data_IF_123424839781
#
_entry.id   IF_123424839781
#
_cell.length_a   1.000
_cell.length_b   1.000
_cell.length_c   1.000
_cell.angle_alpha   90.00
_cell.angle_beta   90.00
_cell.angle_gamma   90.00
#
_symmetry.space_group_name_H-M   'P 1'
#
loop_
_entity.id
_entity.type
_entity.pdbx_description
1 polymer ?
#
# COMPACT_ATOMS: atom_id res chain seq x y z
N UNK A 1 -15.02 18.13 4.49
CA UNK A 1 -13.94 18.07 5.66
C UNK A 1 -12.48 18.74 5.81
N UNK A 2 -12.51 18.91 6.98
CA UNK A 2 -10.56 19.71 6.48
C UNK A 2 -9.59 18.73 6.64
N UNK A 3 -8.92 18.50 5.94
CA UNK A 3 -8.16 17.04 5.14
C UNK A 3 -6.77 17.32 7.03
N UNK A 4 -6.34 18.30 6.53
CA UNK A 4 -5.30 18.89 7.37
C UNK A 4 -5.46 18.96 9.02
N UNK A 5 -6.79 19.36 9.68
CA UNK A 5 -7.42 18.32 10.98
C UNK A 5 -7.85 17.50 11.06
N UNK A 6 -8.16 16.73 10.13
CA UNK A 6 -8.27 15.31 10.31
C UNK A 6 -6.65 14.60 9.94
N UNK A 7 -6.09 14.69 9.84
CA UNK A 7 -4.71 14.70 9.01
C UNK A 7 -4.03 14.40 10.72
N UNK A 8 -4.02 15.69 11.48
CA UNK A 8 -3.05 15.88 12.74
C UNK A 8 -3.81 15.13 13.68
N UNK A 9 -5.46 14.99 13.76
CA UNK A 9 -5.80 13.60 14.72
C UNK A 9 -6.00 12.63 14.32
N UNK A 10 -5.66 11.91 13.00
CA UNK A 10 -5.08 10.59 13.12
C UNK A 10 -3.71 10.23 13.87
N UNK A 11 -2.56 11.15 13.55
CA UNK A 11 -1.40 11.41 13.44
C UNK A 11 -1.43 11.44 15.23
N UNK A 12 -2.26 12.10 15.85
CA UNK A 12 -1.72 12.10 17.26
C UNK A 12 -2.43 10.89 18.15
N UNK A 13 -3.09 10.14 17.14
CA UNK A 13 -3.94 8.70 17.79
C UNK A 13 -3.21 7.79 17.62
N UNK A 14 -2.95 6.42 18.47
CA UNK A 14 -2.52 5.57 18.40
C UNK A 14 -3.03 4.41 17.48
N UNK A 15 -2.48 4.35 16.50
CA UNK A 15 -2.75 3.34 15.48
C UNK A 15 -1.85 2.12 15.02
N UNK A 16 -2.36 1.02 14.05
CA UNK A 16 -1.23 0.36 13.29
C UNK A 16 -0.30 0.84 12.05
N UNK A 17 -0.38 2.05 12.15
CA UNK A 17 0.08 2.85 11.04
C UNK A 17 0.45 4.65 11.07
N UNK A 18 -0.02 5.16 12.52
CA UNK A 18 0.22 6.46 12.67
C UNK A 18 1.05 6.88 12.93
N UNK A 19 2.44 6.27 12.93
CA UNK A 19 3.52 7.12 13.06
C UNK A 19 4.45 7.11 12.03
N UNK A 20 4.09 6.42 10.92
CA UNK A 20 4.02 6.24 9.10
C UNK A 20 3.76 7.49 8.16
N UNK A 21 2.40 8.49 9.02
CA UNK A 21 1.23 9.09 8.05
C UNK A 21 2.31 10.13 7.88
N UNK A 22 3.30 10.72 8.47
CA UNK A 22 4.60 11.95 8.32
C UNK A 22 5.17 11.73 7.25
N UNK A 23 5.69 9.95 7.02
CA UNK A 23 6.39 9.15 5.90
C UNK A 23 5.55 9.26 5.04
N UNK A 24 3.99 8.89 4.34
CA UNK A 24 3.20 9.09 3.64
C UNK A 24 3.65 10.05 2.96
N UNK A 25 2.79 11.31 3.70
CA UNK A 25 3.07 12.88 3.75
C UNK A 25 4.02 13.66 3.13
N UNK A 26 5.11 12.89 3.54
CA UNK A 26 6.41 13.40 2.75
C UNK A 26 6.91 12.63 1.23
N UNK A 27 6.89 11.29 1.06
CA UNK A 27 6.82 10.86 0.03
C UNK A 27 5.91 11.42 -0.96
N UNK A 28 4.58 11.52 -0.64
CA UNK A 28 3.52 12.15 -0.96
C UNK A 28 3.35 13.63 -1.76
N UNK A 29 4.01 14.27 -1.03
CA UNK A 29 4.50 15.57 -1.63
C UNK A 29 5.55 15.82 -2.79
N UNK A 30 6.11 14.82 -3.26
CA UNK A 30 6.90 14.50 -3.75
C UNK A 30 6.48 13.95 -5.57
N UNK A 31 5.40 13.15 -5.25
CA UNK A 31 4.32 13.11 -6.77
C UNK A 31 2.79 13.65 -6.72
N UNK A 32 2.89 13.87 -7.82
CA UNK A 32 1.44 14.50 -8.79
C UNK A 32 0.00 12.89 -8.20
N UNK A 33 0.39 12.07 -8.46
CA UNK A 33 -0.47 11.11 -8.77
C UNK A 33 0.13 9.65 -7.77
N UNK A 34 -0.93 9.60 -6.82
CA UNK A 34 -0.85 8.65 -5.98
C UNK A 34 -2.03 7.61 -6.21
N UNK A 35 -1.47 5.78 -6.03
CA UNK A 35 -2.40 5.15 -5.58
C UNK A 35 -1.99 4.30 -4.58
N UNK A 36 -3.55 3.92 -4.09
CA UNK A 36 -3.18 3.48 -2.75
C UNK A 36 -4.15 1.60 -3.25
N UNK A 37 -3.37 0.84 -2.67
CA UNK A 37 -4.18 -0.37 -2.31
C UNK A 37 -4.60 -1.10 -0.95
N UNK A 38 -5.59 -0.79 -0.81
CA UNK A 38 -6.10 -0.97 0.64
C UNK A 38 -6.17 0.34 1.69
N UNK A 39 -7.31 0.42 1.42
CA UNK A 39 -7.97 2.15 2.04
C UNK A 39 -8.57 1.97 3.42
N UNK A 40 -9.15 0.44 3.98
CA UNK A 40 -9.83 0.10 4.90
C UNK A 40 -10.25 1.53 5.91
N UNK A 41 -10.24 2.04 6.75
CA UNK A 41 -10.94 3.46 7.28
C UNK A 41 -10.34 4.72 7.25
N UNK A 42 -9.20 4.92 5.69
CA UNK A 42 -8.54 6.09 5.54
C UNK A 42 -7.76 6.75 6.03
N UNK A 43 -7.47 6.04 7.21
CA UNK A 43 -5.59 6.74 7.89
C UNK A 43 -4.55 7.38 6.90
N UNK A 44 -4.31 6.15 6.15
CA UNK A 44 -3.16 6.55 5.17
C UNK A 44 -3.98 7.41 4.19
N UNK A 45 -5.11 7.42 3.77
CA UNK A 45 -5.54 7.74 2.73
C UNK A 45 -5.80 9.33 3.26
N UNK A 46 -6.17 9.57 4.10
CA UNK A 46 -5.88 10.97 4.59
C UNK A 46 -4.54 11.86 4.93
N UNK A 47 -3.54 11.08 4.86
CA UNK A 47 -2.17 11.48 5.04
C UNK A 47 -1.71 11.63 3.40
N UNK A 48 -2.15 10.83 2.60
CA UNK A 48 -1.64 10.63 0.94
C UNK A 48 -2.25 12.09 0.61
N UNK A 49 -3.69 12.50 0.89
CA UNK A 49 -4.58 13.32 0.44
C UNK A 49 -3.74 14.93 1.11
N UNK A 50 -3.71 14.67 2.28
CA UNK A 50 -2.97 15.70 2.94
C UNK A 50 -1.85 15.97 2.24
N UNK A 51 -1.03 15.33 1.26
CA UNK A 51 0.19 15.71 0.48
C UNK A 51 -0.87 16.06 -0.75
N UNK A 52 -1.90 16.76 -1.03
CA UNK A 52 -2.06 17.66 -2.11
C UNK A 52 -1.43 17.10 -3.41
N UNK A 53 -2.27 15.73 -3.63
CA UNK A 53 -1.80 15.24 -4.94
C UNK A 53 -2.99 16.01 -6.01
N UNK A 54 -2.50 15.64 -7.30
CA UNK A 54 -3.19 16.19 -8.28
C UNK A 54 -4.03 15.11 -8.64
N UNK A 55 -4.32 13.45 -8.18
CA UNK A 55 -4.93 12.50 -7.78
C UNK A 55 -4.37 11.64 -7.13
N UNK A 56 -5.32 11.31 -5.82
CA UNK A 56 -5.32 9.97 -5.56
C UNK A 56 -6.06 8.88 -5.66
N UNK A 57 -5.75 7.57 -6.11
CA UNK A 57 -6.99 6.63 -6.17
C UNK A 57 -6.57 5.78 -5.54
N UNK A 58 -7.54 4.96 -4.99
CA UNK A 58 -7.89 4.50 -3.83
C UNK A 58 -8.31 2.93 -4.31
N UNK A 59 -8.30 2.10 -4.33
CA UNK A 59 -8.60 0.74 -4.05
C UNK A 59 -9.15 -0.26 -2.84
N UNK A 60 -10.00 -0.68 -3.06
CA UNK A 60 -10.17 -1.71 -1.44
C UNK A 60 -11.24 -2.37 -1.87
N UNK A 61 -11.36 -3.69 -1.17
CA UNK A 61 -12.24 -4.40 -1.28
C UNK A 61 -13.71 -3.57 -1.08
N UNK A 62 -13.66 -3.45 -0.14
CA UNK A 62 -14.91 -2.86 0.71
C UNK A 62 -14.84 -1.62 1.07
N UNK A 63 -15.77 -0.23 0.52
CA UNK A 63 -15.91 1.28 1.27
C UNK A 63 -16.60 1.64 2.38
N UNK A 64 -15.58 1.95 3.09
CA UNK A 64 -15.81 2.65 4.86
C UNK A 64 -16.98 3.73 4.43
N UNK A 65 -17.67 3.77 5.80
CA UNK A 65 -18.54 5.16 5.75
C UNK A 65 -17.24 5.93 5.71
N UNK A 66 -16.17 6.37 6.10
CA UNK A 66 -14.95 7.53 6.29
C UNK A 66 -14.89 7.28 4.99
N UNK A 67 -14.61 6.70 3.86
CA UNK A 67 -14.39 7.02 2.29
C UNK A 67 -15.82 7.59 1.66
N UNK A 68 -16.71 7.17 1.91
CA UNK A 68 -17.99 7.10 1.23
C UNK A 68 -18.25 8.65 1.80
N UNK A 69 -17.58 9.40 2.76
CA UNK A 69 -17.88 10.58 3.23
C UNK A 69 -16.60 11.61 2.61
N UNK A 70 -15.49 11.30 2.19
CA UNK A 70 -14.88 11.73 1.70
C UNK A 70 -15.09 12.47 0.40
N UNK A 71 -14.92 13.85 -0.07
CA UNK A 71 -15.95 14.02 -1.57
C UNK A 71 -14.55 15.63 -1.81
N UNK A 72 -13.43 15.09 -1.76
CA UNK A 72 -12.22 15.73 -2.27
C UNK A 72 -12.32 15.36 -4.11
N UNK A 73 -12.18 16.47 -4.69
CA UNK A 73 -12.17 16.76 -6.30
C UNK A 73 -11.07 15.79 -6.68
N UNK A 74 -9.81 15.93 -5.68
CA UNK A 74 -8.66 14.98 -6.35
C UNK A 74 -8.38 13.92 -5.48
N UNK A 75 -9.98 13.35 -5.01
CA UNK A 75 -9.66 11.71 -4.55
C UNK A 75 -10.52 10.90 -5.67
N UNK A 76 -10.32 9.57 -6.00
CA UNK A 76 -11.10 8.75 -6.36
C UNK A 76 -11.29 7.43 -5.91
N UNK A 77 -12.23 6.62 -5.70
CA UNK A 77 -12.15 5.83 -4.39
C UNK A 77 -13.05 4.57 -5.89
N UNK A 78 -12.10 3.08 -5.92
CA UNK A 78 -12.71 2.27 -6.53
C UNK A 78 -12.51 1.08 -6.52
N UNK A 79 -14.03 0.19 -5.77
CA UNK A 79 -13.77 -1.14 -5.11
C UNK A 79 -13.71 -1.79 -6.41
N UNK A 80 -12.36 -2.78 -5.60
CA UNK A 80 -11.46 -3.54 -6.36
C UNK A 80 -11.00 -4.53 -6.09
N UNK A 81 -10.45 -5.76 -6.30
CA UNK A 81 -9.59 -6.68 -5.78
C UNK A 81 -8.15 -6.01 -6.61
N UNK A 82 -6.82 -6.32 -5.77
CA UNK A 82 -5.76 -5.32 -6.48
C UNK A 82 -5.31 -6.85 -7.24
N UNK A 83 -5.54 -7.61 -6.76
CA UNK A 83 -4.95 -9.01 -7.90
C UNK A 83 -5.78 -9.32 -9.15
N UNK A 84 -6.94 -8.30 -9.55
CA UNK A 84 -7.80 -8.83 -10.10
C UNK A 84 -8.06 -7.04 -11.23
N UNK A 85 -7.25 -6.10 -10.93
CA UNK A 85 -7.85 -4.58 -11.41
C UNK A 85 -6.26 -4.13 -11.72
N UNK A 86 -6.69 -3.69 -12.76
CA UNK A 86 -4.90 -2.88 -13.50
C UNK A 86 -5.45 -1.31 -12.88
N UNK A 87 -4.74 -0.81 -12.51
CA UNK A 87 -4.18 0.83 -11.67
C UNK A 87 -3.78 1.48 -12.88
N UNK A 88 -3.79 2.65 -12.80
CA UNK A 88 -3.10 3.43 -13.93
C UNK A 88 -1.58 4.03 -13.82
N UNK A 89 -1.52 4.68 -14.52
CA UNK A 89 0.66 5.34 -14.49
C UNK A 89 0.51 6.49 -13.02
N UNK A 90 1.31 5.87 -12.14
CA UNK A 90 0.98 6.79 -10.71
C UNK A 90 2.63 6.92 -10.76
N UNK A 91 3.12 8.21 -9.44
CA UNK A 91 4.15 8.69 -9.02
C UNK A 91 4.22 7.34 -8.14
N UNK A 92 3.69 7.74 -7.13
CA UNK A 92 3.57 6.86 -5.85
C UNK A 92 2.49 5.67 -5.85
N UNK A 93 3.25 4.28 -5.25
CA UNK A 93 1.92 2.77 -5.10
C UNK A 93 2.42 2.69 -3.56
N UNK A 94 1.66 3.12 -3.11
CA UNK A 94 1.14 2.58 -1.58
C UNK A 94 -0.22 1.85 -1.38
N UNK A 95 0.67 0.01 -0.44
CA UNK A 95 0.21 -1.16 -0.58
C UNK A 95 0.10 -1.71 0.94
N UNK A 96 -1.22 -1.66 1.47
CA UNK A 96 -1.20 -2.14 2.61
C UNK A 96 -2.76 -3.16 2.69
N UNK A 97 -2.19 -4.42 2.09
CA UNK A 97 -3.91 -5.32 1.79
C UNK A 97 -3.60 -6.53 2.54
N UNK A 98 -4.03 -7.61 1.88
CA UNK A 98 -3.73 -9.19 2.74
C UNK A 98 -1.91 -8.98 2.86
N UNK A 99 -1.18 -9.80 3.69
CA UNK A 99 0.14 -9.29 4.53
C UNK A 99 0.21 -10.86 4.23
N UNK A 100 0.65 -11.25 3.35
CA UNK A 100 0.59 -12.88 2.68
C UNK A 100 1.99 -12.42 1.39
N UNK A 101 2.37 -13.54 1.91
CA UNK A 101 3.85 -13.43 0.39
C UNK A 101 2.85 -13.79 -1.10
N UNK A 102 2.21 -14.18 -0.57
CA UNK A 102 1.94 -14.47 -2.51
C UNK A 102 0.76 -12.79 -2.93
N UNK A 103 0.19 -12.46 -1.71
CA UNK A 103 -0.58 -11.31 -2.17
C UNK A 103 0.49 -10.26 -2.78
N UNK A 104 1.77 -9.84 -1.83
CA UNK A 104 2.48 -8.83 -1.60
C UNK A 104 3.40 -9.12 -3.09
N UNK A 105 4.03 -10.16 -3.69
CA UNK A 105 4.46 -10.70 -4.49
C UNK A 105 3.61 -10.32 -5.99
N UNK A 106 2.57 -10.71 -6.20
CA UNK A 106 1.43 -10.55 -7.35
C UNK A 106 1.55 -9.13 -7.39
N UNK A 107 0.92 -8.62 -6.31
CA UNK A 107 0.77 -6.86 -6.54
C UNK A 107 1.97 -6.50 -7.05
N UNK A 108 3.17 -6.44 -6.50
CA UNK A 108 4.24 -5.99 -7.23
C UNK A 108 4.44 -6.75 -8.54
N UNK A 109 4.06 -7.58 -9.00
CA UNK A 109 4.44 -8.23 -10.33
C UNK A 109 3.20 -7.54 -11.19
N UNK A 110 2.35 -7.31 -10.78
CA UNK A 110 1.31 -6.83 -11.42
C UNK A 110 1.09 -4.96 -11.76
N UNK A 111 1.68 -4.19 -10.85
CA UNK A 111 1.46 -2.81 -10.24
C UNK A 111 2.71 -2.28 -10.58
N UNK A 112 4.13 -2.36 -10.29
CA UNK A 112 4.99 -2.09 -10.55
C UNK A 112 5.45 -1.63 -11.49
N UNK A 113 5.61 -2.10 -12.53
CA UNK A 113 5.58 -1.59 -14.24
C UNK A 113 5.41 -0.16 -14.33
N UNK A 114 3.37 -0.05 -13.39
CA UNK A 114 2.96 1.57 -14.11
C UNK A 114 3.64 2.82 -12.88
N UNK A 115 4.38 2.43 -12.38
CA UNK A 115 4.39 3.37 -11.00
C UNK A 115 6.33 4.04 -11.39
N UNK A 116 6.23 5.21 -10.99
CA UNK A 116 7.26 6.25 -11.94
C UNK A 116 8.66 5.87 -10.24
N UNK A 117 7.98 6.65 -9.35
CA UNK A 117 9.05 7.30 -8.40
C UNK A 117 8.97 5.87 -7.45
N UNK A 118 7.99 6.04 -6.48
CA UNK A 118 7.95 4.88 -5.23
C UNK A 118 6.98 3.84 -4.80
N UNK A 119 7.48 2.50 -4.42
CA UNK A 119 6.44 1.79 -3.71
C UNK A 119 6.80 1.74 -2.18
N UNK A 120 5.52 1.89 -1.71
CA UNK A 120 5.46 1.86 0.18
C UNK A 120 5.01 0.59 0.52
N UNK A 121 5.83 -0.02 1.00
CA UNK A 121 4.65 -1.11 1.74
C UNK A 121 4.61 -1.12 3.18
N UNK A 122 3.42 -1.38 3.99
CA UNK A 122 2.96 -1.16 5.16
C UNK A 122 3.01 -2.94 5.52
N UNK A 123 2.93 -2.99 7.34
CA UNK A 123 3.13 -3.96 7.86
C UNK A 123 4.44 -5.13 7.50
N UNK A 124 5.58 -4.90 7.23
CA UNK A 124 6.93 -5.36 6.38
C UNK A 124 7.59 -5.67 7.74
N UNK A 125 7.59 -5.03 9.02
CA UNK A 125 8.12 -6.17 10.26
C UNK A 125 6.95 -6.82 11.13
N UNK A 126 5.65 -6.18 11.38
CA UNK A 126 4.76 -7.37 11.95
C UNK A 126 4.40 -9.31 11.03
N UNK A 127 4.80 -8.55 9.67
CA UNK A 127 3.89 -9.49 8.79
C UNK A 127 5.66 -10.08 7.91
N UNK A 128 6.53 -9.48 7.97
CA UNK A 128 8.00 -9.43 7.49
C UNK A 128 8.32 -11.23 7.44
N UNK A 129 8.27 -11.63 8.54
CA UNK A 129 9.26 -13.20 8.20
C UNK A 129 7.81 -14.58 8.14
N UNK A 130 6.28 -14.32 8.23
CA UNK A 130 5.52 -15.34 8.63
C UNK A 130 4.52 -14.19 7.76
N UNK A 131 3.39 -15.43 7.44
CA UNK A 131 2.09 -14.71 6.45
C UNK A 131 1.25 -14.59 7.57
N UNK A 132 -0.06 -13.24 7.27
CA UNK A 132 -1.05 -12.92 8.08
C UNK A 132 -2.07 -14.33 8.21
N UNK A 133 -2.35 -14.69 9.38
CA UNK A 133 -3.34 -15.71 9.37
C UNK A 133 -4.46 -15.72 8.79
N UNK A 134 -5.02 -16.65 7.79
CA UNK A 134 -6.35 -16.09 6.93
C UNK A 134 -7.33 -15.66 7.94
N UNK A 135 -7.39 -16.74 8.94
CA UNK A 135 -8.71 -16.20 10.13
C UNK A 135 -8.70 -14.81 10.75
N UNK A 136 -7.31 -14.39 11.02
CA UNK A 136 -6.97 -12.88 11.33
C UNK A 136 -7.03 -11.66 10.27
N UNK A 137 -7.30 -12.24 8.88
CA UNK A 137 -8.36 -11.48 7.84
C UNK A 137 -9.37 -11.42 7.44
N UNK A 138 -10.07 -10.48 7.83
CA UNK A 138 -11.46 -10.63 8.27
C UNK A 138 -11.98 -10.47 6.91
N UNK A 139 -11.26 -11.05 5.19
CA UNK A 139 -11.73 -10.86 4.18
C UNK A 139 -11.89 -12.06 3.48
N UNK A 140 -12.92 -12.62 2.75
CA UNK A 140 -12.70 -14.29 2.13
C UNK A 140 -11.84 -13.93 0.66
N UNK A 141 -10.26 -14.53 1.17
CA UNK A 141 -9.80 -14.56 0.52
C UNK A 141 -9.67 -15.90 -0.63
N UNK A 142 -10.22 -14.96 -2.38
CA UNK A 142 -10.47 -15.85 -3.20
C UNK A 142 -8.83 -16.35 -3.21
N UNK A 143 -8.63 -17.24 -3.86
CA UNK A 143 -7.06 -17.58 -3.59
C UNK A 143 -7.41 -18.29 -5.51
N UNK A 144 -6.56 -17.18 -5.96
CA UNK A 144 -6.64 -17.08 -7.68
C UNK A 144 -5.84 -19.07 -7.64
N UNK A 145 -5.62 -19.58 -8.82
CA UNK A 145 -5.44 -21.12 -9.10
C UNK A 145 -4.07 -20.96 -9.61
N UNK A 146 -3.67 -20.10 -9.58
CA UNK A 146 -2.53 -19.53 -10.18
C UNK A 146 -1.18 -19.94 -9.11
N UNK A 147 -0.42 -21.17 -10.01
CA UNK A 147 0.50 -21.67 -8.91
C UNK A 147 1.50 -20.57 -7.54
N UNK A 148 1.01 -21.36 -6.28
CA UNK A 148 1.38 -20.54 -5.03
C UNK A 148 2.98 -21.37 -4.78
N UNK A 149 3.83 -20.13 -4.86
CA UNK A 149 5.04 -21.29 -3.81
C UNK A 149 4.46 -21.10 -2.59
N UNK A 150 3.98 -22.31 -2.03
CA UNK A 150 3.52 -22.32 -0.92
C UNK A 150 4.70 -22.23 0.19
N UNK A 151 5.92 -22.22 0.22
CA UNK A 151 7.09 -22.74 0.84
C UNK A 151 7.38 -21.36 1.32
N UNK A 152 7.40 -19.89 0.41
CA UNK A 152 7.35 -18.52 0.49
C UNK A 152 6.77 -18.53 1.53
N UNK A 153 6.93 -17.21 2.38
CA UNK A 153 6.26 -16.65 3.59
C UNK A 153 6.82 -15.32 4.01
N UNK A 154 5.93 -14.28 4.10
CA UNK A 154 6.17 -13.25 4.90
C UNK A 154 6.68 -12.14 3.47
N UNK A 155 6.00 -11.02 4.10
CA UNK A 155 6.28 -9.74 3.17
C UNK A 155 8.05 -9.53 2.71
N UNK A 156 8.95 -9.65 3.65
CA UNK A 156 10.38 -9.38 3.53
C UNK A 156 10.73 -10.31 2.44
N UNK A 157 10.09 -11.40 2.50
CA UNK A 157 10.81 -12.87 1.31
C UNK A 157 10.03 -12.37 -0.11
N UNK A 158 8.65 -11.43 0.04
CA UNK A 158 7.98 -11.34 -1.06
C UNK A 158 8.42 -10.06 -1.84
N UNK A 159 9.52 -8.99 -1.05
CA UNK A 159 10.33 -7.70 -1.52
C UNK A 159 11.79 -8.16 -2.42
N UNK A 160 12.02 -9.45 -1.47
CA UNK A 160 12.93 -9.92 -2.07
C UNK A 160 13.29 -10.62 -3.13
N UNK A 161 12.23 -11.50 -3.28
CA UNK A 161 12.12 -11.96 -4.86
C UNK A 161 11.41 -11.32 -5.63
N UNK A 162 10.66 -10.22 -5.77
CA UNK A 162 10.27 -9.14 -6.35
C UNK A 162 11.46 -8.70 -6.94
N UNK A 163 12.23 -8.50 -5.87
CA UNK A 163 13.53 -7.66 -6.11
C UNK A 163 14.96 -8.44 -7.47
N UNK A 164 14.94 -9.70 -7.08
CA UNK A 164 15.89 -10.37 -7.37
C UNK A 164 15.85 -10.97 -8.25
N UNK A 165 14.33 -11.90 -8.79
CA UNK A 165 14.16 -12.60 -9.50
C UNK A 165 13.28 -11.76 -10.90
N UNK A 166 12.80 -10.89 -10.78
CA UNK A 166 11.36 -10.59 -11.72
C UNK A 166 12.82 -9.67 -12.71
N UNK A 167 12.13 -9.59 -13.64
CA UNK A 167 12.38 -8.39 -14.69
C UNK A 167 12.34 -7.00 -14.08
N UNK A 168 10.86 -6.56 -13.63
CA UNK A 168 10.48 -5.70 -13.44
C UNK A 168 11.42 -4.96 -11.99
N UNK A 169 11.80 -5.82 -10.94
CA UNK A 169 12.40 -5.67 -9.81
C UNK A 169 13.16 -5.37 -9.93
N UNK A 170 14.36 -5.32 -11.11
CA UNK A 170 15.94 -5.22 -11.15
C UNK A 170 15.57 -3.43 -11.54
N UNK A 171 14.15 -3.08 -11.88
CA UNK A 171 14.21 -1.13 -11.78
C UNK A 171 14.50 -1.09 -10.22
N UNK A 172 13.87 -1.83 -9.61
CA UNK A 172 13.72 -1.08 -8.12
C UNK A 172 14.88 -1.33 -7.08
N UNK A 173 15.07 -0.75 -6.10
CA UNK A 173 15.85 -0.77 -5.07
C UNK A 173 15.18 -0.38 -3.33
N UNK A 174 15.83 -1.10 -2.67
CA UNK A 174 15.19 -0.35 -1.38
C UNK A 174 15.80 0.51 -1.11
N UNK A 175 15.09 1.60 -0.61
CA UNK A 175 15.29 3.25 -0.09
C UNK A 175 15.62 3.54 1.27
N UNK A 176 14.32 3.18 2.00
CA UNK A 176 14.22 3.09 3.30
C UNK A 176 13.68 1.86 4.15
N UNK A 177 13.80 1.61 5.30
CA UNK A 177 13.33 0.36 6.04
C UNK A 177 13.16 1.03 7.28
N UNK A 178 11.66 0.70 7.97
CA UNK A 178 11.28 1.82 9.46
C UNK A 178 10.98 -0.01 9.86
N UNK A 179 11.23 -0.06 11.35
CA UNK A 179 10.82 -1.15 12.05
C UNK A 179 9.62 -0.74 12.97
N UNK A 180 9.83 0.19 13.22
CA UNK A 180 8.55 0.77 14.07
C UNK A 180 6.72 0.44 13.19
N UNK A 181 5.76 0.65 14.04
CA UNK A 181 4.38 0.76 14.22
C UNK A 181 3.92 -0.47 12.84
N UNK A 182 4.76 -1.40 12.86
CA UNK A 182 4.16 -2.64 12.38
C UNK A 182 5.16 -2.65 10.93
N UNK A 183 6.25 -1.88 10.72
CA UNK A 183 6.95 -1.20 9.74
C UNK A 183 6.65 -1.01 8.25
N UNK A 184 7.49 0.12 7.70
CA UNK A 184 7.27 0.07 6.20
C UNK A 184 9.04 0.07 5.27
N UNK A 185 8.61 -0.64 4.51
CA UNK A 185 9.62 -0.60 3.54
C UNK A 185 9.22 0.23 2.10
N UNK A 186 10.25 0.93 1.46
CA UNK A 186 10.32 2.12 0.49
C UNK A 186 10.95 1.75 -0.55
N UNK A 187 10.59 1.64 -1.71
CA UNK A 187 10.91 1.17 -2.77
C UNK A 187 11.40 2.33 -3.42
N UNK A 188 12.43 2.64 -4.30
CA UNK A 188 12.59 3.82 -5.31
C UNK A 188 12.98 2.88 -6.60
N UNK A 189 12.60 3.78 -7.52
CA UNK A 189 12.69 3.54 -8.75
C UNK A 189 14.17 3.85 -9.50
N UNK A 190 15.18 2.87 -9.57
CA UNK A 190 16.52 3.21 -10.55
C UNK A 190 16.48 4.47 -11.62
#
# INVERSE_FOLDING_TARGET
MNIRDEYLKRKANSSDINEHLETLYTYGNRCRTITELGSRYGDSTIALLYSNPKLLTSYDLFKSDFIDELKEDNFKFIKGDSLELKIEETDLLFIDTLHRYFQLFNELGFHAKRVRKYILLHDTETYGEEDEPLYAAHIPVKMSNKVINTKAKGLKQAIKDFLETTKEGKNWKVKEVFTNNNGLTILERK
#
